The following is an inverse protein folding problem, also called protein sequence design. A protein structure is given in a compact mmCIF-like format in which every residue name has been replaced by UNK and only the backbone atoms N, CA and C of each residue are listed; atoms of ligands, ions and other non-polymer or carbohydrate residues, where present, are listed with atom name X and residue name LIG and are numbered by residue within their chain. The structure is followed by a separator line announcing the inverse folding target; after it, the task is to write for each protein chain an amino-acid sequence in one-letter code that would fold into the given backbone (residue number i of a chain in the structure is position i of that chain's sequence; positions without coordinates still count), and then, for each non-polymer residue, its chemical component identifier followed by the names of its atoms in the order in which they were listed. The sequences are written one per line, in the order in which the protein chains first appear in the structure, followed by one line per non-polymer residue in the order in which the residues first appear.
data_IF_716901001075
#
_entry.id   IF_716901001075
#
_cell.length_a   1.000
_cell.length_b   1.000
_cell.length_c   1.000
_cell.angle_alpha   90.00
_cell.angle_beta   90.00
_cell.angle_gamma   90.00
#
_symmetry.space_group_name_H-M   'P 1'
#
loop_
_entity.id
_entity.type
_entity.pdbx_description
1 polymer ?
#
# COMPACT_ATOMS: atom_id res chain seq x y z
N UNK A 1 16.53 22.37 -10.84
CA UNK A 1 15.98 21.34 -11.50
C UNK A 1 15.76 20.23 -10.62
N UNK A 2 15.73 19.97 -9.27
CA UNK A 2 15.76 18.56 -8.74
C UNK A 2 14.65 17.49 -9.17
N UNK A 3 14.59 16.81 -9.92
CA UNK A 3 13.57 15.86 -9.80
C UNK A 3 13.87 14.60 -8.77
N UNK A 4 12.30 14.37 -7.78
CA UNK A 4 12.87 13.58 -7.19
C UNK A 4 12.47 11.91 -7.98
N UNK A 5 13.77 11.32 -7.36
CA UNK A 5 13.27 9.78 -7.76
C UNK A 5 13.20 8.89 -6.46
N UNK A 6 11.92 8.33 -6.80
CA UNK A 6 11.80 7.54 -6.10
C UNK A 6 12.45 6.08 -6.58
N UNK A 7 13.28 4.95 -6.13
CA UNK A 7 13.52 3.82 -5.66
C UNK A 7 12.96 2.64 -5.18
N UNK A 8 12.19 1.68 -5.83
CA UNK A 8 11.61 0.40 -5.13
C UNK A 8 12.78 -0.70 -5.33
N UNK A 9 13.20 -0.89 -4.46
CA UNK A 9 13.94 -2.48 -4.64
C UNK A 9 13.80 -3.45 -4.02
N UNK A 10 13.08 -5.01 -4.76
CA UNK A 10 12.74 -6.42 -4.37
C UNK A 10 14.20 -7.08 -4.86
N UNK A 11 14.26 -7.64 -3.10
CA UNK A 11 15.43 -8.72 -3.71
C UNK A 11 14.84 -10.21 -2.95
N UNK A 12 14.87 -11.23 -3.80
CA UNK A 12 14.47 -12.70 -3.48
C UNK A 12 15.47 -13.36 -3.60
N UNK A 13 15.69 -13.94 -2.80
CA UNK A 13 17.35 -15.22 -2.27
C UNK A 13 16.37 -16.52 -2.16
N UNK A 14 16.87 -17.58 -2.82
CA UNK A 14 16.91 -19.01 -2.37
C UNK A 14 17.71 -19.81 -1.93
N UNK A 15 18.29 -19.94 -0.81
CA UNK A 15 19.07 -20.90 -0.57
C UNK A 15 19.09 -22.62 -0.67
N UNK A 16 20.00 -23.50 -0.55
CA UNK A 16 19.72 -24.62 -0.53
C UNK A 16 19.86 -24.82 1.12
N UNK A 17 19.58 -26.33 1.49
CA UNK A 17 19.65 -26.63 2.72
C UNK A 17 20.86 -26.40 3.51
N UNK A 18 22.21 -26.55 2.66
CA UNK A 18 23.87 -26.45 3.35
C UNK A 18 23.69 -24.93 3.23
N UNK A 19 23.02 -24.01 2.80
CA UNK A 19 23.16 -22.04 2.79
C UNK A 19 23.79 -22.03 1.77
N UNK A 20 23.88 -22.63 0.41
CA UNK A 20 24.52 -22.21 -0.60
C UNK A 20 23.44 -21.49 -1.30
N UNK A 21 23.87 -20.52 -2.48
CA UNK A 21 23.01 -19.61 -2.76
C UNK A 21 22.44 -20.31 -3.90
N UNK A 22 21.07 -20.85 -4.27
CA UNK A 22 20.56 -21.38 -5.52
C UNK A 22 20.51 -20.42 -6.82
N UNK A 23 19.52 -19.22 -6.22
CA UNK A 23 18.90 -18.24 -6.97
C UNK A 23 18.56 -16.99 -5.79
N UNK A 24 19.19 -16.17 -6.95
CA UNK A 24 18.85 -14.50 -6.50
C UNK A 24 18.00 -13.91 -7.60
N UNK A 25 16.98 -13.07 -7.27
CA UNK A 25 16.53 -12.32 -8.38
C UNK A 25 16.23 -11.21 -7.49
N UNK A 26 17.18 -9.94 -8.38
CA UNK A 26 17.09 -8.56 -8.17
C UNK A 26 15.90 -7.84 -9.32
N UNK A 27 14.57 -7.12 -8.14
CA UNK A 27 13.83 -6.48 -9.63
C UNK A 27 14.15 -5.01 -9.13
N UNK A 28 13.93 -4.03 -9.71
CA UNK A 28 14.59 -2.77 -9.04
C UNK A 28 13.31 -1.80 -10.06
N UNK A 29 12.33 -1.33 -9.20
CA UNK A 29 11.62 -0.36 -9.93
C UNK A 29 12.20 1.65 -9.78
N UNK A 30 12.46 2.28 -10.95
CA UNK A 30 12.59 3.53 -10.77
C UNK A 30 11.68 4.68 -11.31
N UNK A 31 10.61 5.15 -10.42
CA UNK A 31 10.22 6.11 -10.49
C UNK A 31 10.44 7.66 -10.55
N UNK A 32 10.34 8.29 -12.08
CA UNK A 32 10.12 9.71 -12.11
C UNK A 32 9.45 10.70 -11.36
N UNK A 33 9.90 11.12 -10.16
CA UNK A 33 8.75 12.10 -9.68
C UNK A 33 9.14 13.29 -10.44
N UNK A 34 8.20 13.63 -11.24
CA UNK A 34 8.17 15.25 -11.89
C UNK A 34 7.76 15.80 -10.80
N UNK A 35 7.79 16.47 -10.10
CA UNK A 35 7.03 18.11 -9.25
C UNK A 35 6.39 18.20 -10.41
N UNK A 36 4.96 18.23 -10.32
CA UNK A 36 3.66 19.16 -10.52
C UNK A 36 4.23 20.46 -10.78
N UNK A 37 4.14 20.97 -11.79
CA UNK A 37 4.00 23.12 -11.70
C UNK A 37 3.14 23.62 -10.09
N UNK A 38 4.14 24.26 -9.61
CA UNK A 38 3.06 24.75 -8.52
C UNK A 38 2.71 25.67 -8.73
N UNK A 39 1.47 25.55 -9.70
CA UNK A 39 -0.11 26.45 -9.61
C UNK A 39 -0.30 27.06 -8.42
N UNK A 40 -0.07 28.54 -8.44
CA UNK A 40 -0.31 29.27 -7.46
C UNK A 40 -2.17 28.96 -7.14
N UNK A 41 -1.91 27.77 -5.58
CA UNK A 41 -2.81 27.55 -5.10
C UNK A 41 -3.75 28.70 -4.64
N UNK A 42 -4.65 29.57 -4.76
CA UNK A 42 -5.43 30.93 -3.74
C UNK A 42 -5.56 29.72 -2.68
N UNK A 43 -4.69 31.11 -1.36
CA UNK A 43 -5.03 30.61 -0.43
C UNK A 43 -6.04 29.74 0.31
N UNK A 44 -5.95 28.51 0.67
CA UNK A 44 -7.18 27.28 0.82
C UNK A 44 -8.30 28.01 1.52
N UNK A 45 -9.39 27.63 1.09
CA UNK A 45 -10.54 28.16 2.06
C UNK A 45 -10.14 26.71 3.37
N UNK A 46 -10.02 27.29 4.87
CA UNK A 46 -10.14 25.97 5.27
C UNK A 46 -11.18 25.33 5.22
N UNK A 47 -10.57 23.55 4.93
CA UNK A 47 -11.61 22.37 4.49
C UNK A 47 -11.04 21.64 3.09
N UNK A 48 -10.36 20.93 3.23
CA UNK A 48 -10.76 20.08 2.64
C UNK A 48 -11.87 19.80 2.00
N UNK A 49 -11.68 20.72 0.76
CA UNK A 49 -13.40 21.02 -0.26
C UNK A 49 -14.17 18.96 0.09
N UNK A 50 -14.94 18.83 0.73
CA UNK A 50 -16.13 18.14 -0.06
C UNK A 50 -17.10 19.06 -0.83
N UNK A 51 -15.85 18.49 -2.12
CA UNK A 51 -16.78 18.78 -3.74
C UNK A 51 -18.19 18.59 -2.78
N UNK A 52 -18.39 19.40 -3.41
CA UNK A 52 -20.36 19.82 -3.67
C UNK A 52 -20.77 18.56 -4.94
N UNK A 53 -20.04 17.39 -5.09
CA UNK A 53 -20.36 16.10 -6.08
C UNK A 53 -20.73 15.20 -5.17
N UNK A 54 -21.72 14.16 -4.82
CA UNK A 54 -21.80 13.34 -4.11
C UNK A 54 -20.64 12.26 -3.85
N UNK A 55 -20.52 12.02 -2.02
CA UNK A 55 -19.87 10.83 -1.74
C UNK A 55 -20.12 9.96 -2.63
N UNK A 56 -19.17 8.80 -3.66
CA UNK A 56 -19.17 7.65 -4.46
C UNK A 56 -20.56 7.31 -3.28
N UNK A 57 -21.27 6.66 -3.75
CA UNK A 57 -22.41 5.90 -2.99
C UNK A 57 -22.92 4.57 -3.67
N UNK A 58 -22.09 3.53 -2.99
CA UNK A 58 -21.95 2.14 -3.88
C UNK A 58 -23.56 1.42 -4.05
N UNK A 59 -24.72 1.97 -2.60
CA UNK A 59 -26.30 1.72 -3.29
C UNK A 59 -26.70 2.31 -4.58
N UNK A 60 -26.16 3.26 -4.89
CA UNK A 60 -26.65 4.33 -5.81
C UNK A 60 -25.96 4.17 -7.46
N UNK A 61 -24.60 3.86 -6.87
CA UNK A 61 -23.58 3.86 -8.05
C UNK A 61 -23.63 2.12 -8.76
N UNK A 62 -23.65 1.85 -8.12
CA UNK A 62 -23.40 -0.17 -8.76
C UNK A 62 -24.25 -0.79 -9.01
N UNK A 63 -24.38 -1.27 -9.96
CA UNK A 63 -25.53 -3.10 -9.60
C UNK A 63 -25.14 -4.04 -8.66
N UNK A 64 -25.61 -5.32 -9.17
CA UNK A 64 -25.36 -6.21 -8.01
C UNK A 64 -24.23 -6.87 -8.65
N UNK A 65 -23.69 -7.30 -9.41
CA UNK A 65 -22.46 -7.61 -9.57
C UNK A 65 -21.52 -7.01 -9.02
N UNK A 66 -21.33 -5.44 -9.17
CA UNK A 66 -20.33 -4.48 -9.14
C UNK A 66 -20.11 -4.37 -7.60
N UNK A 67 -21.30 -4.67 -6.76
CA UNK A 67 -21.38 -4.77 -5.11
C UNK A 67 -20.92 -6.00 -4.90
N UNK A 68 -21.10 -6.93 -5.42
CA UNK A 68 -20.71 -8.46 -5.45
C UNK A 68 -18.92 -8.42 -5.12
N UNK A 69 -18.77 -7.96 -6.37
CA UNK A 69 -16.82 -7.63 -6.72
C UNK A 69 -16.48 -6.51 -5.36
N UNK A 70 -17.28 -5.44 -5.10
CA UNK A 70 -16.94 -4.59 -4.33
C UNK A 70 -16.26 -5.51 -2.57
N UNK A 71 -17.89 -6.07 -2.27
CA UNK A 71 -17.36 -7.09 -1.04
C UNK A 71 -16.43 -7.84 -1.33
N UNK A 72 -16.01 -8.91 -2.31
CA UNK A 72 -15.16 -9.54 -2.26
C UNK A 72 -13.44 -8.84 -2.43
N UNK A 73 -13.62 -7.80 -2.72
CA UNK A 73 -12.02 -7.11 -2.64
C UNK A 73 -11.59 -6.28 -1.62
N UNK A 74 -12.95 -6.14 -0.90
CA UNK A 74 -12.94 -5.47 0.54
C UNK A 74 -12.31 -6.71 1.29
N UNK A 75 -13.52 -7.82 1.19
CA UNK A 75 -12.72 -8.76 2.13
C UNK A 75 -11.22 -9.47 1.52
N UNK A 76 -10.43 -8.89 0.75
CA UNK A 76 -9.26 -9.84 -0.03
C UNK A 76 -8.39 -8.65 0.87
N UNK A 77 -8.61 -6.94 1.10
CA UNK A 77 -7.74 -6.02 1.21
C UNK A 77 -7.96 -5.60 2.64
N UNK A 78 -8.93 -6.42 3.23
CA UNK A 78 -9.16 -5.71 4.64
C UNK A 78 -9.77 -7.16 5.47
N UNK A 79 -8.74 -8.11 5.70
CA UNK A 79 -9.98 -9.31 6.67
C UNK A 79 -9.45 -8.78 8.12
N UNK A 80 -10.90 -9.44 8.25
CA UNK A 80 -11.29 -9.45 9.53
C UNK A 80 -10.49 -9.13 10.57
N UNK A 81 -9.31 -9.69 11.04
CA UNK A 81 -8.44 -9.67 11.63
C UNK A 81 -6.98 -9.66 10.66
N UNK A 82 -5.84 -9.45 11.76
CA UNK A 82 -4.79 -9.70 11.51
C UNK A 82 -4.46 -11.34 11.19
N UNK A 83 -3.41 -11.65 10.32
CA UNK A 83 -2.98 -13.31 10.19
C UNK A 83 -2.38 -13.43 11.51
N UNK A 84 -2.09 -14.24 11.73
CA UNK A 84 -1.48 -15.09 12.86
C UNK A 84 -0.05 -15.24 13.09
N UNK A 85 0.15 -15.60 12.03
CA UNK A 85 1.81 -14.98 11.43
C UNK A 85 2.52 -13.58 12.01
N UNK A 86 1.03 -12.87 11.90
CA UNK A 86 1.82 -11.13 11.94
C UNK A 86 2.07 -11.19 13.46
N UNK A 87 0.98 -11.49 14.24
CA UNK A 87 0.17 -11.70 15.69
C UNK A 87 1.51 -11.83 16.24
N UNK A 88 2.20 -13.22 15.93
CA UNK A 88 2.93 -14.60 16.78
C UNK A 88 4.26 -13.02 16.47
N UNK A 89 4.39 -12.38 15.22
CA UNK A 89 6.02 -11.75 14.85
C UNK A 89 5.78 -10.85 15.88
N UNK A 90 4.43 -10.04 16.31
CA UNK A 90 4.09 -8.77 17.56
C UNK A 90 4.64 -9.28 18.44
N UNK A 91 4.38 -10.70 19.02
CA UNK A 91 4.89 -10.98 20.11
C UNK A 91 6.44 -11.44 20.61
N UNK A 92 6.88 -11.54 19.51
CA UNK A 92 8.02 -12.19 19.27
C UNK A 92 9.12 -10.60 19.42
N UNK A 93 8.44 -9.44 18.59
CA UNK A 93 8.97 -8.19 18.75
C UNK A 93 9.14 -7.52 20.23
N UNK A 94 8.01 -7.52 20.92
CA UNK A 94 7.56 -7.06 21.94
C UNK A 94 8.04 -8.16 23.33
N UNK A 95 8.35 -8.92 23.01
CA UNK A 95 9.08 -9.94 24.33
C UNK A 95 10.29 -9.09 24.07
N UNK A 96 11.20 -9.56 22.93
CA UNK A 96 12.61 -9.30 23.00
C UNK A 96 12.96 -7.50 23.81
N UNK A 97 11.97 -6.88 23.78
CA UNK A 97 12.35 -5.57 24.34
C UNK A 97 12.29 -5.83 25.81
N UNK A 98 12.06 -6.92 26.42
CA UNK A 98 11.83 -6.65 27.69
C UNK A 98 13.06 -7.63 28.80
N UNK A 99 14.60 -8.10 27.93
CA UNK A 99 15.59 -8.13 28.61
C UNK A 99 16.49 -7.66 28.33
#
# INVERSE_FOLDING_TARGET
MNGQIERHTSVSITSDPNGALRHATITQTVVNVTPAPAVPVPAAPEGFASSDGGCFDINTCCDDREKAMIEMLRAYLRPAGAPECLIERLHQCLRNDAD
#
